data_IF_520418202069
#
_entry.id   IF_520418202069
#
_cell.length_a   1.000
_cell.length_b   1.000
_cell.length_c   1.000
_cell.angle_alpha   90.00
_cell.angle_beta   90.00
_cell.angle_gamma   90.00
#
_symmetry.space_group_name_H-M   'P 1'
#
loop_
_entity.id
_entity.type
_entity.pdbx_description
1 polymer ?
#
# COMPACT_ATOMS: atom_id res chain seq x y z
N UNK A 1 16.04 -79.82 18.32
CA UNK A 1 16.48 -78.45 17.15
C UNK A 1 15.57 -77.51 18.36
N UNK A 2 16.63 -76.76 18.37
CA UNK A 2 16.46 -75.54 19.77
C UNK A 2 15.90 -74.34 19.15
N UNK A 3 15.39 -73.38 19.71
CA UNK A 3 13.96 -71.92 18.95
C UNK A 3 15.47 -71.74 18.80
N UNK A 4 16.90 -71.69 19.41
CA UNK A 4 18.08 -70.73 18.90
C UNK A 4 18.17 -70.97 17.84
N UNK A 5 18.30 -72.06 17.40
CA UNK A 5 18.60 -72.99 15.57
C UNK A 5 17.61 -72.76 14.41
N UNK A 6 16.58 -72.49 14.95
CA UNK A 6 15.68 -72.30 14.13
C UNK A 6 15.67 -70.47 13.88
N UNK A 7 15.82 -70.20 14.83
CA UNK A 7 15.99 -68.17 14.81
C UNK A 7 16.84 -67.88 13.82
N UNK A 8 18.25 -68.60 14.26
CA UNK A 8 19.32 -68.37 13.01
C UNK A 8 19.28 -68.46 11.55
N UNK A 9 18.58 -69.81 11.58
CA UNK A 9 18.19 -70.45 9.71
C UNK A 9 16.66 -69.39 9.46
N UNK A 10 16.18 -69.18 10.00
CA UNK A 10 15.16 -67.73 9.72
C UNK A 10 15.93 -66.65 9.20
N UNK A 11 16.54 -65.89 9.95
CA UNK A 11 17.64 -64.93 9.53
C UNK A 11 18.28 -65.05 8.52
N UNK A 12 19.21 -66.58 8.39
CA UNK A 12 19.69 -66.31 7.35
C UNK A 12 19.10 -66.46 5.76
N UNK A 13 17.70 -67.07 6.10
CA UNK A 13 16.98 -67.03 5.14
C UNK A 13 16.31 -65.55 4.52
N UNK A 14 16.06 -64.90 5.60
CA UNK A 14 15.80 -63.59 5.61
C UNK A 14 16.92 -62.42 5.01
N UNK A 15 18.26 -62.62 4.98
CA UNK A 15 19.31 -62.32 4.83
C UNK A 15 19.70 -62.76 3.42
N UNK A 16 19.01 -63.84 2.88
CA UNK A 16 19.32 -64.41 1.86
C UNK A 16 18.17 -64.00 1.06
N UNK A 17 17.31 -63.66 1.20
CA UNK A 17 16.39 -63.03 0.64
C UNK A 17 16.50 -61.06 0.44
N UNK A 18 17.16 -60.74 0.77
CA UNK A 18 17.79 -58.85 0.89
C UNK A 18 18.68 -59.14 -0.02
N UNK A 19 19.80 -60.22 0.08
CA UNK A 19 20.57 -60.11 -1.30
C UNK A 19 20.01 -60.25 -2.73
N UNK A 20 19.52 -61.35 -2.93
CA UNK A 20 18.11 -62.01 -4.26
C UNK A 20 17.89 -60.56 -4.54
N UNK A 21 17.22 -59.67 -3.67
CA UNK A 21 16.21 -58.17 -4.19
C UNK A 21 17.39 -57.02 -4.38
N UNK A 22 18.72 -56.87 -3.28
CA UNK A 22 19.80 -55.87 -3.43
C UNK A 22 20.35 -55.91 -4.72
N UNK A 23 21.17 -57.35 -4.86
CA UNK A 23 21.81 -57.46 -6.23
C UNK A 23 21.16 -58.77 -6.98
N UNK A 24 20.14 -58.63 -7.64
CA UNK A 24 19.75 -59.79 -8.41
C UNK A 24 21.02 -60.00 -9.49
N UNK A 25 20.84 -61.67 -8.73
CA UNK A 25 22.05 -62.21 -10.26
C UNK A 25 21.61 -62.33 -11.75
N UNK A 26 22.49 -61.63 -12.56
CA UNK A 26 21.71 -61.92 -13.91
C UNK A 26 21.41 -63.19 -14.59
N UNK A 27 19.96 -63.62 -14.63
CA UNK A 27 19.51 -63.97 -15.46
C UNK A 27 19.61 -64.14 -16.79
N UNK A 28 20.38 -64.90 -18.08
CA UNK A 28 20.46 -64.35 -19.62
C UNK A 28 19.56 -63.24 -19.94
N UNK A 29 20.45 -62.69 -20.96
CA UNK A 29 19.86 -61.73 -21.32
C UNK A 29 18.51 -62.00 -22.81
N UNK A 30 17.35 -62.05 -22.25
CA UNK A 30 16.80 -62.51 -23.47
C UNK A 30 17.09 -61.03 -24.41
N UNK A 31 17.20 -61.22 -25.74
CA UNK A 31 17.60 -60.95 -26.89
C UNK A 31 16.89 -59.42 -27.24
N UNK A 32 16.97 -58.35 -26.64
CA UNK A 32 16.50 -57.31 -27.19
C UNK A 32 17.13 -56.66 -28.23
N UNK A 33 16.35 -55.81 -29.52
CA UNK A 33 16.41 -55.19 -30.09
C UNK A 33 17.87 -53.69 -29.75
N UNK A 34 18.62 -53.80 -30.70
CA UNK A 34 19.78 -52.50 -29.89
C UNK A 34 19.76 -51.10 -30.44
N UNK A 35 18.23 -50.75 -30.79
CA UNK A 35 17.57 -49.43 -30.68
C UNK A 35 17.24 -48.80 -29.74
N UNK A 36 17.01 -48.88 -28.38
CA UNK A 36 16.57 -48.01 -27.30
C UNK A 36 17.66 -47.87 -26.33
N UNK A 37 18.34 -46.77 -26.18
CA UNK A 37 19.14 -46.26 -25.23
C UNK A 37 18.41 -46.18 -24.10
N UNK A 38 19.12 -46.65 -23.04
CA UNK A 38 18.20 -47.05 -21.84
C UNK A 38 18.35 -45.36 -20.83
N UNK A 39 17.18 -45.08 -20.68
CA UNK A 39 16.56 -43.75 -19.74
C UNK A 39 16.98 -43.72 -18.53
N UNK A 40 17.75 -43.03 -17.71
CA UNK A 40 18.52 -43.29 -16.39
C UNK A 40 17.42 -43.23 -15.72
N UNK A 41 16.27 -43.77 -15.53
CA UNK A 41 14.95 -43.93 -14.84
C UNK A 41 14.65 -45.35 -14.58
N UNK A 42 14.93 -46.26 -15.22
CA UNK A 42 14.36 -47.42 -15.35
C UNK A 42 14.11 -47.96 -13.75
N UNK A 43 13.24 -48.17 -13.34
CA UNK A 43 12.93 -48.37 -11.85
C UNK A 43 13.27 -49.95 -11.99
N UNK A 44 14.45 -50.34 -10.79
CA UNK A 44 14.49 -51.30 -10.50
C UNK A 44 13.64 -52.63 -9.56
N UNK A 45 12.84 -51.68 -9.21
CA UNK A 45 11.45 -52.40 -9.12
C UNK A 45 10.68 -53.23 -9.74
N UNK A 46 11.33 -52.70 -11.28
CA UNK A 46 10.20 -53.98 -12.04
C UNK A 46 10.83 -55.01 -12.66
N UNK A 47 11.90 -55.17 -12.13
CA UNK A 47 12.24 -56.67 -12.67
C UNK A 47 12.72 -57.69 -11.23
N UNK A 48 11.55 -57.12 -9.96
CA UNK A 48 11.34 -58.08 -8.69
C UNK A 48 10.31 -59.07 -8.96
N UNK A 49 10.63 -59.98 -8.84
CA UNK A 49 9.48 -61.16 -8.80
C UNK A 49 8.61 -60.96 -7.61
N UNK A 50 7.09 -60.55 -7.84
CA UNK A 50 6.54 -60.64 -6.62
C UNK A 50 7.02 -61.91 -5.76
N UNK A 51 6.81 -62.99 -5.66
CA UNK A 51 7.07 -64.84 -5.08
C UNK A 51 8.48 -63.56 -4.07
N UNK A 52 9.39 -63.33 -4.69
CA UNK A 52 10.66 -62.97 -4.23
C UNK A 52 10.14 -61.57 -2.85
N UNK A 53 9.76 -60.64 -3.00
CA UNK A 53 9.23 -59.79 -2.14
C UNK A 53 8.26 -60.60 -1.24
N UNK A 54 7.08 -60.96 -1.41
CA UNK A 54 6.10 -61.80 -0.73
C UNK A 54 7.24 -62.64 0.32
N UNK A 55 8.06 -63.15 -0.11
CA UNK A 55 9.24 -64.11 1.01
C UNK A 55 9.69 -63.84 1.65
N UNK A 56 10.10 -62.72 1.39
CA UNK A 56 10.94 -61.62 2.60
C UNK A 56 10.19 -60.83 3.15
N UNK A 57 8.86 -60.72 2.99
CA UNK A 57 8.09 -60.05 3.91
C UNK A 57 7.49 -61.41 4.79
N UNK A 58 7.28 -62.52 4.62
CA UNK A 58 6.92 -63.62 5.12
C UNK A 58 7.73 -64.15 5.91
N UNK A 59 8.97 -64.19 5.74
CA UNK A 59 10.30 -64.81 6.49
C UNK A 59 10.59 -63.40 7.86
N UNK A 60 10.31 -62.27 7.70
CA UNK A 60 10.40 -61.65 8.28
C UNK A 60 8.86 -61.61 9.56
N UNK A 61 7.98 -61.57 8.95
CA UNK A 61 6.98 -62.14 9.70
C UNK A 61 7.13 -63.26 10.99
N UNK A 62 7.71 -64.56 10.44
CA UNK A 62 8.03 -65.46 10.96
C UNK A 62 8.81 -65.58 11.98
N UNK A 63 10.31 -64.81 12.00
CA UNK A 63 11.03 -64.21 13.14
C UNK A 63 10.37 -63.76 13.83
N UNK A 64 8.89 -62.31 13.60
CA UNK A 64 8.66 -61.58 14.82
C UNK A 64 7.73 -62.60 15.29
N UNK A 65 7.21 -63.61 14.85
CA UNK A 65 6.32 -64.39 15.20
C UNK A 65 6.85 -65.27 16.36
N UNK A 66 7.89 -65.72 15.89
CA UNK A 66 9.09 -66.87 16.84
C UNK A 66 9.38 -66.13 18.63
N UNK A 67 10.18 -64.69 18.32
CA UNK A 67 10.36 -63.92 18.89
C UNK A 67 9.12 -63.63 20.07
N UNK A 68 8.30 -63.34 19.98
CA UNK A 68 6.95 -63.32 20.38
C UNK A 68 6.61 -63.86 21.19
N UNK A 69 6.63 -65.65 20.41
CA UNK A 69 6.44 -66.82 20.68
C UNK A 69 7.08 -67.07 22.27
N UNK A 70 8.65 -66.68 21.47
CA UNK A 70 9.44 -66.85 22.76
C UNK A 70 9.86 -66.03 24.46
N UNK A 71 9.38 -64.75 23.97
CA UNK A 71 8.74 -63.66 24.94
C UNK A 71 7.65 -64.15 25.81
N UNK A 72 6.82 -64.93 25.43
CA UNK A 72 6.19 -65.29 26.16
C UNK A 72 6.24 -66.89 27.15
N UNK A 73 6.85 -67.12 27.02
CA UNK A 73 7.65 -68.54 27.71
C UNK A 73 8.28 -68.15 29.04
N UNK A 74 8.24 -68.27 30.03
CA UNK A 74 8.67 -68.48 31.52
C UNK A 74 10.43 -68.69 31.72
N UNK A 75 10.61 -69.81 30.96
CA UNK A 75 12.34 -70.20 31.17
C UNK A 75 12.68 -69.81 28.92
N UNK A 76 12.44 -68.62 28.60
CA UNK A 76 13.12 -68.48 27.59
C UNK A 76 14.64 -68.53 27.87
N UNK A 77 15.11 -69.69 26.73
CA UNK A 77 17.15 -69.36 26.52
C UNK A 77 17.06 -68.06 26.19
N UNK A 78 17.92 -67.05 26.76
CA UNK A 78 18.20 -65.77 26.31
C UNK A 78 18.72 -66.20 24.61
N UNK A 79 17.93 -65.16 23.51
CA UNK A 79 18.25 -65.37 22.64
C UNK A 79 19.66 -64.17 22.30
N UNK A 80 20.84 -65.05 21.59
CA UNK A 80 21.98 -64.79 21.89
C UNK A 80 22.06 -63.62 20.96
N UNK A 81 22.77 -62.34 21.53
CA UNK A 81 23.34 -61.44 20.92
C UNK A 81 23.94 -61.19 19.52
N UNK A 82 24.62 -62.04 19.24
CA UNK A 82 24.91 -62.07 17.77
C UNK A 82 23.78 -62.52 16.81
N UNK A 83 22.55 -62.96 17.15
CA UNK A 83 21.02 -62.88 16.57
C UNK A 83 20.66 -61.72 16.51
N UNK A 84 20.59 -61.02 17.30
CA UNK A 84 20.40 -59.22 17.47
C UNK A 84 20.89 -58.35 16.25
N UNK A 85 21.98 -58.34 16.37
CA UNK A 85 23.09 -57.73 15.67
C UNK A 85 23.10 -58.67 14.25
N UNK A 86 22.75 -59.42 13.77
CA UNK A 86 22.31 -60.07 12.31
C UNK A 86 20.96 -59.57 11.77
N UNK A 87 19.89 -59.37 12.84
CA UNK A 87 18.89 -59.44 12.48
C UNK A 87 18.43 -57.28 12.08
N UNK A 88 19.55 -57.06 13.35
CA UNK A 88 19.30 -55.13 13.28
C UNK A 88 20.20 -54.85 11.92
N UNK A 89 21.10 -55.46 11.44
CA UNK A 89 21.90 -55.03 10.21
C UNK A 89 21.28 -55.60 9.13
N UNK A 90 20.01 -57.08 9.05
CA UNK A 90 19.14 -57.24 8.18
C UNK A 90 18.42 -56.29 7.72
N UNK A 91 17.26 -55.82 8.86
CA UNK A 91 16.64 -54.96 9.23
C UNK A 91 16.80 -53.45 8.42
N UNK A 92 18.24 -53.29 8.97
CA UNK A 92 18.70 -51.56 8.36
C UNK A 92 18.77 -51.73 6.89
N UNK A 93 19.36 -53.06 6.17
CA UNK A 93 19.20 -53.03 4.73
C UNK A 93 18.22 -52.97 4.15
N UNK A 94 16.68 -53.40 4.84
CA UNK A 94 16.04 -53.38 4.05
C UNK A 94 15.31 -51.91 4.47
N UNK A 95 15.26 -51.19 5.41
CA UNK A 95 14.88 -49.47 5.66
C UNK A 95 15.62 -48.73 4.48
N UNK A 96 16.95 -49.12 4.53
CA UNK A 96 17.91 -47.89 3.70
C UNK A 96 17.55 -48.15 2.19
N UNK A 97 17.14 -49.78 1.58
CA UNK A 97 17.98 -50.04 0.29
C UNK A 97 16.62 -50.43 -0.44
N UNK A 98 15.71 -50.99 0.56
CA UNK A 98 14.40 -51.69 0.14
C UNK A 98 13.19 -51.05 0.02
N UNK A 99 13.11 -50.29 1.20
CA UNK A 99 11.75 -50.00 2.08
C UNK A 99 11.22 -48.55 0.75
N UNK A 100 12.37 -47.42 0.25
CA UNK A 100 12.05 -46.66 -0.68
C UNK A 100 11.21 -47.24 -2.06
N UNK A 101 11.69 -48.48 -2.27
CA UNK A 101 11.54 -49.00 -3.58
C UNK A 101 9.90 -49.74 -3.51
N UNK A 102 9.98 -50.27 -2.06
CA UNK A 102 8.38 -51.53 -1.58
C UNK A 102 7.44 -50.03 -1.66
N UNK A 103 7.41 -48.55 -1.06
CA UNK A 103 6.94 -47.91 -0.86
C UNK A 103 5.56 -47.87 -2.30
N UNK A 104 6.50 -47.84 -3.44
CA UNK A 104 6.03 -47.87 -4.69
C UNK A 104 5.09 -48.97 -5.64
N UNK A 105 5.93 -49.95 -4.79
CA UNK A 105 5.44 -51.28 -5.46
C UNK A 105 4.38 -51.88 -4.83
N UNK A 106 3.72 -51.72 -6.17
CA UNK A 106 2.04 -51.51 -6.44
C UNK A 106 1.40 -53.50 -6.05
N UNK A 107 2.08 -54.46 -6.00
CA UNK A 107 1.36 -56.07 -5.33
C UNK A 107 1.00 -55.66 -3.71
N UNK A 108 1.58 -54.82 -2.94
CA UNK A 108 2.17 -54.66 -1.70
C UNK A 108 0.74 -54.35 -1.36
N UNK A 109 0.14 -52.82 -1.57
CA UNK A 109 -1.22 -52.94 -1.40
C UNK A 109 -2.66 -54.07 -1.26
N UNK A 110 -2.03 -54.64 -2.31
CA UNK A 110 -3.06 -55.74 -2.47
C UNK A 110 -2.84 -57.28 -1.55
N UNK A 111 -1.19 -57.52 -1.06
CA UNK A 111 -1.26 -58.04 -0.18
C UNK A 111 -1.52 -57.66 1.04
N UNK A 112 -1.40 -56.34 1.28
CA UNK A 112 -1.84 -55.82 2.67
C UNK A 112 -3.08 -56.02 3.52
N UNK A 113 -3.91 -55.97 1.90
CA UNK A 113 -5.83 -56.17 2.29
C UNK A 113 -6.28 -58.12 2.61
N UNK A 114 -4.99 -58.61 1.63
CA UNK A 114 -5.12 -60.92 2.05
C UNK A 114 -4.89 -60.80 3.37
N UNK A 115 -3.59 -60.34 3.74
CA UNK A 115 -3.15 -61.04 4.48
C UNK A 115 -3.21 -60.10 5.78
N UNK A 116 -3.51 -58.87 6.40
CA UNK A 116 -4.04 -58.07 7.10
C UNK A 116 -2.74 -57.99 8.29
N UNK A 117 -1.65 -57.42 7.83
CA UNK A 117 -0.60 -57.32 9.02
C UNK A 117 -1.01 -56.52 9.79
N UNK A 118 0.14 -56.47 10.89
CA UNK A 118 -0.39 -55.75 12.45
C UNK A 118 0.39 -54.35 11.67
N UNK A 119 0.27 -53.20 12.22
CA UNK A 119 0.44 -51.99 11.87
C UNK A 119 1.80 -51.92 12.48
N UNK A 120 2.28 -52.96 13.67
CA UNK A 120 3.72 -52.68 14.20
C UNK A 120 4.48 -53.37 13.38
N UNK A 121 3.91 -53.60 12.45
CA UNK A 121 4.67 -54.92 11.43
C UNK A 121 5.73 -53.80 10.22
N UNK A 122 6.89 -53.03 10.77
CA UNK A 122 6.84 -51.78 9.65
C UNK A 122 7.33 -52.14 8.41
N UNK A 123 7.76 -53.34 8.43
CA UNK A 123 8.66 -53.61 6.65
C UNK A 123 6.77 -53.98 5.52
N UNK A 124 5.77 -54.01 6.21
CA UNK A 124 4.78 -53.76 5.52
C UNK A 124 4.23 -52.72 4.92
N UNK A 125 4.74 -51.69 6.31
CA UNK A 125 4.05 -50.06 5.98
C UNK A 125 5.41 -49.17 5.78
N UNK A 126 6.42 -49.93 4.68
CA UNK A 126 7.34 -48.73 4.19
C UNK A 126 6.95 -47.21 3.82
N UNK A 127 7.56 -46.28 4.81
CA UNK A 127 7.59 -44.94 4.26
C UNK A 127 7.86 -44.44 2.96
N UNK A 128 7.42 -43.72 2.25
CA UNK A 128 8.23 -42.93 1.05
C UNK A 128 9.55 -42.74 1.32
N UNK A 129 10.46 -42.49 0.16
CA UNK A 129 11.48 -42.01 0.21
C UNK A 129 11.00 -40.75 0.66
N UNK A 130 11.46 -40.12 1.96
CA UNK A 130 11.79 -38.38 2.14
C UNK A 130 11.87 -37.95 1.13
N UNK A 131 11.77 -36.79 -0.05
CA UNK A 131 12.49 -36.03 -0.74
C UNK A 131 13.28 -35.04 -0.30
N UNK A 132 14.50 -35.22 -0.70
CA UNK A 132 15.29 -34.65 -0.20
C UNK A 132 14.91 -32.87 0.01
N UNK A 133 15.46 -32.58 1.30
CA UNK A 133 14.77 -31.33 1.79
C UNK A 133 15.72 -29.93 1.04
N UNK A 134 14.93 -29.20 0.45
CA UNK A 134 15.74 -28.02 -0.11
C UNK A 134 16.63 -27.97 1.64
N UNK A 135 18.14 -27.55 0.72
CA UNK A 135 19.21 -27.21 1.37
C UNK A 135 19.20 -25.60 1.96
N UNK A 136 18.30 -24.77 1.52
CA UNK A 136 17.87 -23.59 1.89
C UNK A 136 17.13 -23.20 1.98
N UNK A 137 16.26 -24.32 2.65
CA UNK A 137 14.91 -24.32 3.08
C UNK A 137 14.55 -23.47 4.32
N UNK A 138 15.25 -22.98 5.19
CA UNK A 138 15.32 -22.03 6.19
C UNK A 138 15.31 -20.77 6.14
N UNK A 139 16.06 -20.64 4.60
CA UNK A 139 16.43 -18.91 3.87
C UNK A 139 15.14 -18.61 3.26
N UNK A 140 14.70 -19.50 2.80
CA UNK A 140 13.07 -19.12 2.03
C UNK A 140 11.97 -19.07 2.73
N UNK A 141 11.98 -20.20 4.13
CA UNK A 141 10.77 -19.94 4.99
C UNK A 141 11.32 -18.35 6.44
N UNK A 142 12.54 -18.23 6.39
CA UNK A 142 12.69 -17.11 7.23
C UNK A 142 12.46 -15.54 5.91
N UNK A 143 12.52 -15.69 4.96
CA UNK A 143 12.61 -14.71 3.79
C UNK A 143 11.11 -14.04 3.94
N UNK A 144 10.11 -15.82 3.21
CA UNK A 144 8.55 -15.73 3.44
C UNK A 144 7.94 -15.13 4.82
N UNK A 145 8.21 -15.12 5.75
CA UNK A 145 7.42 -14.77 7.27
C UNK A 145 8.08 -13.18 7.16
N UNK A 146 9.43 -12.54 6.81
CA UNK A 146 9.78 -11.08 6.76
C UNK A 146 8.73 -10.23 6.00
N UNK A 147 8.02 -11.30 4.14
CA UNK A 147 8.09 -10.51 3.39
C UNK A 147 6.21 -10.56 3.87
N UNK A 148 5.61 -11.68 4.89
CA UNK A 148 4.36 -11.23 5.21
C UNK A 148 4.30 -10.61 6.37
N UNK A 149 4.89 -10.23 7.17
CA UNK A 149 5.20 -9.42 8.70
C UNK A 149 4.95 -7.75 7.67
N UNK A 150 5.83 -7.60 6.72
CA UNK A 150 5.81 -5.92 5.74
C UNK A 150 4.33 -6.65 4.85
N UNK A 151 3.92 -7.30 4.60
CA UNK A 151 2.58 -7.53 3.68
C UNK A 151 1.37 -7.21 4.85
N UNK A 152 1.68 -7.86 6.31
CA UNK A 152 0.29 -7.57 7.24
C UNK A 152 0.16 -5.98 7.41
N UNK A 153 1.85 -4.74 8.05
CA UNK A 153 1.74 -3.73 8.20
C UNK A 153 1.36 -2.90 6.99
N UNK A 154 1.22 -3.41 5.41
CA UNK A 154 0.88 -2.62 4.82
C UNK A 154 -0.40 -2.85 4.21
N UNK A 155 -1.16 -3.73 4.48
CA UNK A 155 -2.55 -3.89 4.69
C UNK A 155 -2.81 -3.46 5.84
N UNK A 156 -2.47 -3.37 6.77
CA UNK A 156 -2.96 -2.84 8.12
C UNK A 156 -3.53 -1.35 7.69
N UNK A 157 -1.99 -0.42 7.00
CA UNK A 157 -2.31 0.80 6.74
C UNK A 157 -3.04 0.98 5.95
N UNK A 158 -3.08 0.38 4.91
CA UNK A 158 -4.40 0.59 4.14
C UNK A 158 -5.95 0.23 3.95
N UNK A 159 -5.91 -0.24 5.11
CA UNK A 159 -7.19 -0.70 6.10
C UNK A 159 -7.92 0.13 6.77
N UNK A 160 -6.67 0.88 7.28
CA UNK A 160 -7.25 1.95 8.30
C UNK A 160 -7.47 3.12 7.58
N UNK A 161 -7.31 3.43 6.45
CA UNK A 161 -7.41 4.63 5.51
C UNK A 161 -8.87 4.44 4.72
N UNK A 162 -9.15 3.09 4.60
CA UNK A 162 -10.58 2.95 3.71
C UNK A 162 -11.66 3.02 5.23
N UNK A 163 -11.10 2.87 6.24
CA UNK A 163 -12.03 2.38 8.20
C UNK A 163 -12.55 4.24 8.48
N UNK A 164 -11.46 4.93 8.19
CA UNK A 164 -11.47 6.18 8.58
C UNK A 164 -12.59 7.06 7.49
N UNK A 165 -12.90 7.02 6.54
CA UNK A 165 -13.93 7.43 6.11
C UNK A 165 -15.43 6.91 6.05
N UNK A 166 -16.46 7.16 5.65
CA UNK A 166 -17.47 6.97 6.22
C UNK A 166 -17.84 5.45 6.03
N UNK A 167 -19.20 4.91 6.37
CA UNK A 167 -19.59 3.32 6.07
C UNK A 167 -19.82 3.08 4.67
N UNK A 168 -19.29 2.25 4.16
CA UNK A 168 -19.47 1.79 2.71
C UNK A 168 -19.43 0.39 2.61
N UNK A 169 -19.71 -0.63 1.87
CA UNK A 169 -19.04 -1.60 1.42
C UNK A 169 -17.43 -1.97 1.24
N UNK A 170 -16.30 -1.17 1.03
CA UNK A 170 -15.48 -1.36 0.93
C UNK A 170 -14.70 -1.11 2.42
N UNK A 171 -15.53 -0.60 3.51
CA UNK A 171 -14.74 -0.43 5.04
C UNK A 171 -14.71 -2.21 5.55
N UNK A 172 -15.74 -2.60 4.91
CA UNK A 172 -15.76 -4.43 5.43
C UNK A 172 -14.73 -5.04 4.89
N UNK A 173 -14.69 -5.07 3.84
CA UNK A 173 -13.26 -5.60 3.02
C UNK A 173 -11.97 -5.16 3.87
N UNK A 174 -12.04 -3.46 4.24
CA UNK A 174 -10.69 -3.57 4.85
C UNK A 174 -10.77 -4.18 6.00
N UNK A 175 -11.66 -4.13 7.13
CA UNK A 175 -11.17 -4.70 8.32
C UNK A 175 -10.87 -6.20 7.87
N UNK A 176 -11.74 -7.29 6.85
CA UNK A 176 -11.36 -8.19 7.02
C UNK A 176 -10.29 -8.87 6.44
N UNK A 177 -9.58 -8.12 5.64
CA UNK A 177 -8.35 -8.24 4.80
C UNK A 177 -7.12 -8.40 6.09
N UNK A 178 -6.92 -7.63 6.79
CA UNK A 178 -5.60 -7.58 8.09
C UNK A 178 -5.95 -8.69 8.90
N UNK A 179 -7.27 -9.43 8.97
CA UNK A 179 -7.75 -10.94 9.55
C UNK A 179 -6.92 -11.91 8.96
N UNK A 180 -7.33 -12.07 7.83
CA UNK A 180 -6.94 -13.24 7.17
C UNK A 180 -5.47 -12.88 6.76
N UNK A 181 -5.04 -11.53 6.76
CA UNK A 181 -3.35 -11.80 6.84
C UNK A 181 -2.57 -12.06 7.13
N UNK A 182 -3.18 -11.96 8.78
CA UNK A 182 -2.52 -12.26 10.25
C UNK A 182 -2.66 -13.49 10.28
N UNK A 183 -3.98 -14.27 10.22
CA UNK A 183 -4.13 -15.98 9.54
C UNK A 183 -3.11 -16.80 9.03
N UNK A 184 -2.95 -16.22 7.70
CA UNK A 184 -1.59 -16.32 6.94
C UNK A 184 -0.32 -16.01 7.43
N UNK A 185 -0.23 -14.58 7.77
CA UNK A 185 1.21 -14.85 8.33
C UNK A 185 1.53 -15.52 9.86
N UNK A 186 0.27 -15.90 10.94
CA UNK A 186 0.60 -16.75 11.93
C UNK A 186 1.28 -18.37 11.43
N UNK A 187 1.60 -18.74 10.44
CA UNK A 187 2.18 -19.39 9.92
C UNK A 187 2.68 -21.11 10.46
N UNK A 188 2.29 -20.92 11.74
CA UNK A 188 2.06 -22.33 12.48
C UNK A 188 0.67 -22.47 12.54
N UNK A 189 -0.37 -21.59 11.88
CA UNK A 189 -1.54 -22.81 12.06
C UNK A 189 -2.19 -22.48 10.81
N UNK A 190 -1.66 -22.69 9.71
CA UNK A 190 -2.71 -23.15 8.79
C UNK A 190 -2.92 -24.62 9.80
N UNK A 191 -3.88 -24.76 9.98
CA UNK A 191 -4.67 -25.97 10.50
C UNK A 191 -4.02 -26.95 9.28
N UNK A 192 -4.34 -28.11 10.26
CA UNK A 192 -3.82 -29.52 9.13
C UNK A 192 -5.14 -29.77 8.42
N UNK A 193 -6.24 -28.76 8.84
CA UNK A 193 -7.52 -28.84 7.97
C UNK A 193 -7.01 -27.75 6.25
N UNK A 194 -6.30 -26.80 6.44
CA UNK A 194 -6.10 -25.66 5.73
C UNK A 194 -4.93 -26.09 4.75
N UNK A 195 -3.72 -26.95 5.40
CA UNK A 195 -2.78 -27.57 4.11
C UNK A 195 -3.51 -28.75 3.87
N UNK A 196 -4.55 -29.33 4.37
CA UNK A 196 -4.88 -30.08 3.46
C UNK A 196 -6.21 -30.18 2.63
N UNK A 197 -6.59 -28.58 2.68
CA UNK A 197 -6.92 -27.70 1.68
C UNK A 197 -6.44 -27.71 0.25
N UNK A 198 -5.33 -26.92 0.65
CA UNK A 198 -4.47 -26.37 -0.15
C UNK A 198 -3.94 -27.67 -0.82
N UNK A 199 -3.23 -28.40 -0.02
CA UNK A 199 -2.80 -29.80 -0.66
C UNK A 199 -4.05 -30.35 -1.77
N UNK A 200 -5.65 -31.09 -1.12
CA UNK A 200 -6.10 -30.79 -1.93
C UNK A 200 -6.62 -30.20 -3.11
N UNK A 201 -6.31 -28.70 -3.55
CA UNK A 201 -6.49 -27.99 -4.42
C UNK A 201 -5.35 -27.90 -5.13
N UNK A 202 -4.41 -28.18 -4.94
CA UNK A 202 -3.02 -28.24 -5.26
C UNK A 202 -2.34 -29.68 -6.04
N UNK A 203 -3.32 -31.26 -5.47
CA UNK A 203 -2.65 -31.82 -5.86
C UNK A 203 -2.76 -33.00 -6.76
N UNK A 204 -3.20 -32.21 -8.14
CA UNK A 204 -3.21 -32.59 -9.68
C UNK A 204 -2.26 -31.73 -10.34
N UNK A 205 -1.42 -30.60 -9.52
CA UNK A 205 -0.47 -29.05 -10.39
C UNK A 205 0.53 -29.00 -9.91
N UNK A 206 0.89 -29.58 -8.78
CA UNK A 206 2.01 -28.85 -8.07
C UNK A 206 3.45 -29.73 -8.05
N UNK A 207 4.12 -29.20 -8.22
CA UNK A 207 6.04 -29.81 -8.05
C UNK A 207 6.30 -30.24 -6.93
N UNK A 208 7.14 -31.26 -7.00
CA UNK A 208 7.77 -31.94 -5.49
C UNK A 208 7.72 -31.42 -4.33
N UNK A 209 7.79 -32.27 -3.37
CA UNK A 209 7.60 -31.16 -2.26
C UNK A 209 9.04 -30.32 -1.69
N UNK A 210 10.14 -30.71 -2.20
CA UNK A 210 11.70 -29.40 -2.66
C UNK A 210 10.79 -28.38 -2.91
N UNK A 211 9.90 -27.88 -3.97
CA UNK A 211 9.35 -26.55 -4.38
C UNK A 211 8.76 -26.05 -3.62
N UNK A 212 8.10 -26.82 -2.47
CA UNK A 212 7.18 -25.74 -1.51
C UNK A 212 7.59 -24.58 -1.32
N UNK A 213 8.82 -24.28 -0.20
CA UNK A 213 9.56 -23.08 0.47
C UNK A 213 9.51 -21.83 -0.87
N UNK A 214 9.68 -22.40 -2.34
CA UNK A 214 10.03 -21.31 -2.98
C UNK A 214 8.78 -20.82 -3.33
N UNK A 215 7.77 -21.55 -3.13
CA UNK A 215 6.26 -21.41 -4.12
C UNK A 215 5.71 -20.17 -3.18
N UNK A 216 6.16 -20.87 -1.72
CA UNK A 216 5.49 -19.83 -0.74
C UNK A 216 5.93 -18.09 -0.55
N UNK A 217 7.45 -18.61 -0.79
CA UNK A 217 7.78 -17.30 -0.95
C UNK A 217 7.52 -16.41 -2.48
N UNK A 218 7.50 -16.96 -3.40
CA UNK A 218 6.84 -16.49 -4.57
C UNK A 218 5.69 -15.93 -4.12
N UNK A 219 4.36 -16.69 -3.97
CA UNK A 219 3.32 -16.06 -3.14
C UNK A 219 2.89 -14.96 -2.16
N UNK A 220 4.28 -14.87 -1.46
CA UNK A 220 4.45 -13.63 -0.09
C UNK A 220 4.88 -12.71 -1.16
N UNK A 221 5.98 -12.49 -2.23
CA UNK A 221 6.36 -11.64 -3.02
C UNK A 221 5.72 -11.05 -3.82
N UNK A 222 4.62 -11.75 -3.91
CA UNK A 222 3.68 -11.38 -5.45
C UNK A 222 2.58 -10.81 -4.55
N UNK A 223 1.93 -11.63 -3.28
CA UNK A 223 1.18 -10.37 -2.36
C UNK A 223 1.93 -9.07 -2.47
N UNK A 224 3.06 -8.95 -1.44
CA UNK A 224 3.33 -7.86 -1.11
C UNK A 224 3.52 -6.72 -2.39
N UNK A 225 4.21 -7.27 -3.64
CA UNK A 225 4.48 -6.29 -4.87
C UNK A 225 2.71 -5.47 -5.32
N UNK A 226 0.96 -6.58 -4.99
CA UNK A 226 0.04 -6.10 -5.00
C UNK A 226 -0.28 -5.47 -3.90
N UNK A 227 0.05 -5.60 -2.37
CA UNK A 227 -0.71 -4.37 -1.96
C UNK A 227 0.43 -3.08 -2.02
N UNK A 228 1.48 -3.39 -2.86
CA UNK A 228 2.67 -2.08 -2.81
C UNK A 228 2.10 -1.07 -3.74
N UNK A 229 1.52 -2.21 -4.57
CA UNK A 229 1.23 -1.78 -6.06
C UNK A 229 -0.09 -0.62 -5.84
N UNK A 230 -1.23 -1.31 -4.86
CA UNK A 230 -2.54 -0.35 -4.09
C UNK A 230 -2.09 0.66 -3.50
N UNK A 231 -1.17 0.73 -2.77
CA UNK A 231 -0.50 1.74 -1.65
C UNK A 231 -0.43 2.94 -2.83
N UNK A 232 0.74 2.34 -3.68
CA UNK A 232 1.43 3.59 -4.38
C UNK A 232 0.61 4.13 -5.75
N UNK A 233 -0.54 3.44 -6.25
CA UNK A 233 -1.35 3.67 -7.66
C UNK A 233 -2.55 3.50 -7.47
N UNK A 234 -3.54 2.38 -6.44
CA UNK A 234 -4.42 2.70 -6.29
C UNK A 234 -5.16 3.15 -5.19
N UNK A 235 -4.59 3.72 -3.88
CA UNK A 235 -4.97 4.57 -3.31
C UNK A 235 -5.24 6.55 -4.01
N UNK A 236 -4.37 6.48 -4.09
CA UNK A 236 -3.68 7.89 -4.81
C UNK A 236 -5.21 7.76 -5.91
N UNK A 237 -5.47 6.85 -7.27
CA UNK A 237 -6.55 6.84 -7.73
C UNK A 237 -8.19 6.96 -6.89
N UNK A 238 -8.19 6.32 -6.52
CA UNK A 238 -9.44 6.63 -5.62
C UNK A 238 -9.66 7.72 -4.67
N UNK A 239 -8.60 8.17 -4.30
CA UNK A 239 -8.92 9.21 -4.04
C UNK A 239 -8.96 10.15 -5.17
N UNK A 240 -8.54 10.95 -5.98
CA UNK A 240 -9.04 11.44 -6.89
C UNK A 240 -10.07 11.10 -7.50
N UNK A 241 -10.50 10.25 -7.58
CA UNK A 241 -11.83 9.36 -8.27
C UNK A 241 -13.01 10.40 -7.28
N UNK A 242 -12.59 10.20 -5.83
CA UNK A 242 -13.37 10.76 -4.26
C UNK A 242 -13.68 12.54 -5.04
N UNK A 243 -12.07 12.76 -4.78
CA UNK A 243 -12.21 14.42 -5.23
C UNK A 243 -12.95 14.96 -6.00
N UNK A 244 -12.75 14.30 -7.47
CA UNK A 244 -13.65 14.58 -8.64
C UNK A 244 -15.12 15.08 -8.61
N UNK A 245 -15.61 13.92 -7.97
CA UNK A 245 -16.90 13.46 -7.43
C UNK A 245 -17.34 14.83 -6.60
N UNK A 246 -15.87 15.31 -5.38
CA UNK A 246 -16.55 15.80 -4.40
C UNK A 246 -16.86 17.33 -5.26
N UNK A 247 -15.86 17.55 -6.20
CA UNK A 247 -15.67 18.97 -6.71
C UNK A 247 -17.24 19.20 -7.69
N UNK A 248 -17.61 18.22 -8.29
CA UNK A 248 -19.16 17.85 -8.60
C UNK A 248 -20.18 18.37 -8.26
N UNK A 249 -20.20 17.89 -6.64
CA UNK A 249 -21.20 18.12 -5.92
C UNK A 249 -20.80 19.29 -5.22
N UNK A 250 -20.18 19.91 -5.38
CA UNK A 250 -19.71 21.58 -4.55
C UNK A 250 -20.27 22.36 -5.80
N UNK A 251 -19.80 22.48 -6.99
CA UNK A 251 -20.79 22.98 -7.86
C UNK A 251 -22.14 22.74 -7.94
N UNK A 252 -22.65 21.87 -7.63
CA UNK A 252 -24.25 21.03 -7.79
C UNK A 252 -24.87 21.88 -5.92
N UNK A 253 -23.91 22.88 -5.59
CA UNK A 253 -24.55 22.96 -4.64
C UNK A 253 -24.88 21.99 -2.95
N UNK A 254 -24.37 20.57 -3.59
CA UNK A 254 -24.46 19.72 -2.21
C UNK A 254 -23.37 19.45 -1.40
N UNK A 255 -23.11 20.83 -0.43
CA UNK A 255 -21.54 21.36 0.34
C UNK A 255 -21.71 19.97 1.28
N UNK A 256 -22.22 19.54 1.71
CA UNK A 256 -21.82 18.25 2.98
C UNK A 256 -21.72 17.09 2.39
N UNK A 257 -22.50 16.70 1.04
CA UNK A 257 -21.90 15.61 0.70
C UNK A 257 -20.58 15.83 -0.60
N UNK A 258 -20.17 16.88 -0.66
CA UNK A 258 -18.67 17.17 -1.12
C UNK A 258 -18.18 17.42 -0.07
N UNK A 259 -18.37 17.69 1.38
CA UNK A 259 -17.02 17.88 2.34
C UNK A 259 -17.16 15.93 2.49
N UNK A 260 -17.48 15.42 2.66
CA UNK A 260 -17.40 13.74 2.74
C UNK A 260 -17.14 13.48 1.90
N UNK A 261 -16.64 13.88 0.24
CA UNK A 261 -15.70 13.19 -0.48
C UNK A 261 -14.64 13.88 -0.47
N UNK A 262 -14.66 15.25 -0.13
CA UNK A 262 -12.96 15.66 -0.08
C UNK A 262 -12.29 15.00 1.47
N UNK A 263 -13.09 14.48 2.32
CA UNK A 263 -12.40 14.34 3.94
C UNK A 263 -12.18 12.91 3.27
N UNK A 264 -13.05 12.07 2.19
CA UNK A 264 -12.76 10.66 2.06
C UNK A 264 -11.59 10.21 0.79
N UNK A 265 -11.44 11.22 0.19
CA UNK A 265 -10.16 11.55 -0.64
C UNK A 265 -8.90 11.91 0.06
N UNK A 266 -9.26 12.37 1.13
CA UNK A 266 -8.31 12.67 2.24
C UNK A 266 -7.47 12.05 3.27
N UNK A 267 -8.71 11.18 3.29
CA UNK A 267 -8.10 9.65 4.40
C UNK A 267 -7.29 8.11 3.44
N UNK A 268 -7.13 8.31 2.05
CA UNK A 268 -6.98 7.69 0.77
C UNK A 268 -5.59 8.38 1.41
N UNK A 269 -5.21 9.51 0.92
CA UNK A 269 -4.24 10.22 0.22
C UNK A 269 -4.17 11.68 1.40
N UNK A 270 -3.80 11.48 2.60
CA UNK A 270 -3.40 12.61 3.31
C UNK A 270 -2.49 13.66 2.64
N UNK A 271 -1.52 13.65 1.67
CA UNK A 271 -0.75 14.62 1.02
C UNK A 271 -1.43 14.82 -0.31
N UNK A 272 -2.91 15.23 -0.41
CA UNK A 272 -3.63 15.89 -1.36
C UNK A 272 -3.71 17.23 -1.41
N UNK A 273 -2.87 18.15 -1.89
CA UNK A 273 -3.00 19.53 -1.50
C UNK A 273 -4.16 19.82 -2.42
N UNK A 274 -4.87 19.67 -3.26
CA UNK A 274 -5.95 20.50 -4.58
C UNK A 274 -7.22 19.62 -3.37
N UNK A 275 -7.24 18.58 -2.76
CA UNK A 275 -8.35 18.52 -2.23
C UNK A 275 -8.56 19.18 -0.32
N UNK A 276 -7.35 19.52 -0.02
CA UNK A 276 -7.08 20.02 1.29
C UNK A 276 -7.74 21.62 0.55
N UNK A 277 -7.00 22.41 -0.56
CA UNK A 277 -7.30 23.31 -0.72
C UNK A 277 -8.92 23.62 -1.03
N UNK A 278 -9.09 22.75 -1.54
CA UNK A 278 -11.22 22.57 -2.01
C UNK A 278 -11.70 22.67 -0.96
N UNK A 279 -11.71 21.88 -0.03
CA UNK A 279 -12.17 21.47 1.46
C UNK A 279 -11.88 22.66 2.25
N UNK A 280 -10.61 23.06 2.11
CA UNK A 280 -10.46 24.74 2.51
C UNK A 280 -11.74 25.45 2.08
N UNK A 281 -11.57 25.50 0.94
CA UNK A 281 -12.50 26.69 0.03
C UNK A 281 -14.45 26.59 0.76
N UNK A 282 -14.73 25.34 1.10
CA UNK A 282 -15.83 25.01 1.31
C UNK A 282 -16.07 25.18 2.41
N UNK A 283 -14.80 25.41 3.82
CA UNK A 283 -15.55 25.67 4.84
C UNK A 283 -15.26 26.93 5.30
N UNK A 284 -14.92 28.03 4.27
CA UNK A 284 -14.68 29.50 4.46
C UNK A 284 -16.53 29.48 3.59
N UNK A 285 -16.81 28.89 2.97
CA UNK A 285 -18.29 28.98 2.42
C UNK A 285 -19.91 28.94 3.47
N UNK A 286 -18.94 27.60 4.13
CA UNK A 286 -19.59 27.71 5.85
C UNK A 286 -19.19 28.66 6.48
N UNK A 287 -18.12 29.58 6.56
CA UNK A 287 -17.92 30.84 7.02
C UNK A 287 -16.75 29.73 8.22
N UNK A 288 -16.56 28.78 8.53
CA UNK A 288 -15.35 28.15 9.27
C UNK A 288 -14.71 28.79 9.40
N UNK A 289 -13.88 29.90 8.91
CA UNK A 289 -12.75 30.08 8.99
C UNK A 289 -11.22 29.24 9.72
N UNK A 290 -11.39 28.84 11.01
CA UNK A 290 -10.86 28.48 11.68
C UNK A 290 -10.26 27.28 10.83
N UNK A 291 -11.15 25.91 10.51
CA UNK A 291 -10.79 24.59 9.94
C UNK A 291 -10.59 25.01 8.24
N UNK A 292 -10.54 26.26 7.67
CA UNK A 292 -10.53 26.90 6.54
C UNK A 292 -9.11 27.21 6.25
N UNK A 293 -8.47 27.65 7.44
CA UNK A 293 -7.21 28.12 7.73
C UNK A 293 -6.10 26.73 7.79
N UNK A 294 -6.78 26.01 8.81
CA UNK A 294 -6.33 24.68 8.98
C UNK A 294 -5.80 24.06 7.72
N UNK A 295 -6.81 23.91 6.99
CA UNK A 295 -6.84 22.99 5.60
C UNK A 295 -5.85 23.76 4.38
N UNK A 296 -5.92 25.32 4.12
CA UNK A 296 -5.07 25.99 3.54
C UNK A 296 -3.47 25.95 3.99
N UNK A 297 -3.25 26.12 5.57
CA UNK A 297 -2.01 25.47 5.69
C UNK A 297 -1.38 24.45 5.07
N UNK A 298 -2.64 23.19 5.53
CA UNK A 298 -1.66 21.76 4.94
C UNK A 298 -0.92 21.90 3.52
N UNK A 299 -2.31 22.39 2.55
CA UNK A 299 -1.84 23.08 1.45
C UNK A 299 -0.91 23.80 0.80
N UNK A 300 -0.31 24.56 1.67
CA UNK A 300 0.63 25.37 1.54
C UNK A 300 1.87 24.66 2.18
N UNK A 301 2.03 23.99 3.30
CA UNK A 301 3.07 23.12 3.50
C UNK A 301 3.17 21.68 2.26
N UNK A 302 2.40 21.42 1.50
CA UNK A 302 2.70 20.75 0.20
C UNK A 302 3.00 21.75 -1.05
N UNK A 303 3.47 23.23 -1.10
CA UNK A 303 3.76 24.08 -1.92
C UNK A 303 2.71 24.18 -3.00
N UNK A 304 1.29 24.15 -2.47
CA UNK A 304 -0.08 24.28 -3.75
C UNK A 304 -0.19 25.81 -3.97
N UNK A 305 0.35 26.72 -4.57
CA UNK A 305 0.60 27.59 -4.86
C UNK A 305 -1.09 28.64 -4.98
N UNK A 306 -2.15 28.56 -5.29
CA UNK A 306 -3.53 28.76 -4.49
C UNK A 306 -3.33 28.89 -3.70
N UNK A 307 -3.20 28.19 -2.69
CA UNK A 307 -3.61 27.80 -1.03
C UNK A 307 -2.68 28.75 -0.88
N UNK A 308 -1.82 29.81 -0.91
CA UNK A 308 -0.99 30.68 -0.10
C UNK A 308 -2.09 31.99 -0.41
N UNK A 309 -2.64 32.38 -1.53
CA UNK A 309 -3.42 33.18 -1.52
C UNK A 309 -4.92 33.29 -0.53
N UNK A 310 -5.50 32.41 -0.11
CA UNK A 310 -6.47 31.58 0.40
C UNK A 310 -6.30 32.08 1.50
N UNK A 311 -4.93 31.55 2.11
CA UNK A 311 -4.25 31.39 3.62
C UNK A 311 -3.73 33.15 3.55
N UNK A 312 -3.74 33.56 3.00
CA UNK A 312 -3.01 35.51 3.00
C UNK A 312 -4.05 36.17 3.39
N UNK A 313 -5.23 35.18 2.66
CA UNK A 313 -7.09 36.51 2.66
C UNK A 313 -7.13 36.31 4.19
N UNK A 314 -6.83 34.79 4.67
CA UNK A 314 -7.49 34.71 6.08
C UNK A 314 -6.74 35.32 6.95
N UNK A 315 -5.82 35.73 6.99
CA UNK A 315 -4.51 36.51 8.02
C UNK A 315 -4.69 37.53 7.52
N UNK A 316 -5.01 38.51 6.76
CA UNK A 316 -5.74 39.98 6.29
C UNK A 316 -6.96 40.30 6.99
N UNK A 317 -7.69 39.26 7.13
CA UNK A 317 -8.99 39.25 7.76
C UNK A 317 -9.03 39.53 9.28
N UNK A 318 -8.17 38.85 10.09
CA UNK A 318 -7.26 39.01 10.92
C UNK A 318 -6.51 40.17 11.50
N UNK A 319 -6.49 41.14 10.23
CA UNK A 319 -5.18 42.04 10.60
C UNK A 319 -3.56 41.26 10.82
N UNK A 320 -3.38 39.99 10.75
CA UNK A 320 -2.29 39.73 10.39
C UNK A 320 -1.15 40.25 9.07
N UNK A 321 -0.93 41.39 8.93
CA UNK A 321 -0.74 41.70 8.07
C UNK A 321 0.38 41.25 7.19
N UNK A 322 1.70 40.92 8.24
CA UNK A 322 3.08 40.35 7.90
C UNK A 322 2.95 39.05 7.82
N UNK A 323 2.72 38.53 7.84
CA UNK A 323 2.05 36.67 7.41
C UNK A 323 1.82 36.74 6.40
N UNK A 324 0.85 37.60 6.12
CA UNK A 324 0.01 37.88 4.70
C UNK A 324 0.94 38.14 3.57
N UNK A 325 1.63 39.25 3.74
CA UNK A 325 2.62 39.60 3.16
C UNK A 325 3.80 38.37 2.73
N UNK A 326 4.26 37.81 4.05
CA UNK A 326 5.35 36.71 3.49
C UNK A 326 4.69 35.50 2.57
N UNK A 327 3.54 34.91 2.72
CA UNK A 327 2.75 34.36 2.33
C UNK A 327 2.70 34.55 0.69
N UNK A 328 2.40 35.72 0.48
CA UNK A 328 2.38 35.88 -1.17
C UNK A 328 3.71 36.55 -1.87
N UNK A 329 4.58 36.79 -0.87
CA UNK A 329 6.13 37.00 -1.22
C UNK A 329 6.48 36.01 -1.85
N UNK A 330 6.20 34.40 -0.61
CA UNK A 330 6.99 33.16 -1.22
C UNK A 330 6.40 32.62 -2.34
N UNK A 331 4.43 32.65 -2.67
CA UNK A 331 3.78 32.23 -3.77
C UNK A 331 4.85 33.19 -5.09
N UNK A 332 4.84 34.55 -5.33
CA UNK A 332 5.31 35.40 -6.06
C UNK A 332 6.71 34.88 -6.51
N UNK A 333 7.63 34.24 -5.22
CA UNK A 333 8.83 33.74 -5.75
C UNK A 333 8.78 32.76 -6.26
N UNK A 334 8.13 31.50 -5.77
CA UNK A 334 7.97 30.54 -6.19
C UNK A 334 8.73 30.15 -7.64
N UNK A 335 9.48 29.53 -7.94
CA UNK A 335 10.29 29.18 -9.37
C UNK A 335 9.13 28.24 -10.22
N UNK A 336 7.92 27.61 -9.32
CA UNK A 336 7.09 26.74 -10.29
C UNK A 336 5.95 27.46 -10.93
N UNK A 337 5.98 28.55 -10.06
CA UNK A 337 4.73 29.66 -10.84
C UNK A 337 4.46 29.87 -12.08
N UNK A 338 5.30 30.21 -12.79
CA UNK A 338 5.37 30.55 -14.20
C UNK A 338 4.34 29.67 -15.31
N UNK A 339 5.04 27.95 -14.01
CA UNK A 339 4.10 27.19 -14.82
C UNK A 339 2.73 26.41 -14.38
N UNK A 340 2.21 27.06 -13.30
CA UNK A 340 0.74 27.26 -12.52
C UNK A 340 0.01 28.50 -13.17
N UNK A 341 0.63 29.21 -13.91
CA UNK A 341 0.00 30.02 -14.15
C UNK A 341 -0.40 29.90 -15.47
N UNK A 342 0.02 28.84 -16.62
CA UNK A 342 -0.32 28.63 -17.65
C UNK A 342 -1.54 27.43 -17.45
N UNK A 343 -2.32 27.14 -16.33
CA UNK A 343 -3.47 26.44 -15.48
C UNK A 343 -4.10 27.32 -15.11
N UNK A 344 -3.49 27.94 -14.45
CA UNK A 344 -4.71 29.29 -13.20
C UNK A 344 -3.71 30.89 -13.99
N UNK A 345 -4.59 30.55 -14.97
CA UNK A 345 -4.31 32.21 -15.45
C UNK A 345 -4.27 33.19 -14.83
N UNK A 346 -5.49 33.52 -13.88
CA UNK A 346 -5.53 35.05 -12.83
C UNK A 346 -5.03 34.65 -11.42
N UNK A 347 -3.92 33.34 -11.49
CA UNK A 347 -3.19 33.46 -9.94
C UNK A 347 -2.26 34.54 -9.78
N UNK A 348 -1.45 34.71 -10.40
CA UNK A 348 -0.67 35.94 -10.32
C UNK A 348 -0.79 37.35 -10.46
N UNK A 349 -2.13 37.51 -11.27
CA UNK A 349 -3.08 38.79 -10.94
C UNK A 349 -3.46 39.02 -9.30
N UNK A 350 -4.06 37.98 -8.77
CA UNK A 350 -4.63 37.50 -7.73
C UNK A 350 -3.44 38.00 -6.70
N UNK A 351 -2.51 36.85 -6.39
CA UNK A 351 -0.90 37.24 -6.06
C UNK A 351 -0.78 38.59 -5.53
N UNK A 352 -0.52 39.19 -6.73
CA UNK A 352 -0.08 40.77 -6.70
C UNK A 352 -0.79 41.61 -6.27
N UNK A 353 -2.30 41.39 -6.42
CA UNK A 353 -3.15 42.09 -5.94
C UNK A 353 -3.32 42.39 -4.64
N UNK A 354 -3.67 41.10 -3.92
CA UNK A 354 -3.78 41.18 -2.51
C UNK A 354 -2.30 41.43 -1.84
N UNK A 355 -1.25 41.30 -2.31
CA UNK A 355 0.26 41.77 -1.83
C UNK A 355 0.40 43.11 -1.79
N UNK A 356 -0.41 43.74 -2.84
CA UNK A 356 -0.67 45.43 -2.82
C UNK A 356 -1.55 45.96 -1.90
N UNK A 357 -2.39 45.10 -1.66
CA UNK A 357 -3.83 45.66 -0.57
C UNK A 357 -2.68 45.62 1.12
N UNK A 358 -2.14 44.28 1.14
CA UNK A 358 -1.42 44.22 2.16
C UNK A 358 -0.57 45.48 2.56
N UNK A 359 -0.04 45.79 1.63
CA UNK A 359 1.14 46.63 1.48
C UNK A 359 0.42 48.24 1.75
N UNK A 360 -0.66 48.30 1.56
CA UNK A 360 -1.90 49.63 1.60
C UNK A 360 -2.19 49.37 3.27
N UNK A 361 -2.74 48.12 3.71
CA UNK A 361 -2.52 48.17 5.20
C UNK A 361 -1.69 48.32 6.07
N UNK A 362 -0.51 48.07 5.91
CA UNK A 362 0.65 48.32 6.26
C UNK A 362 1.20 49.81 6.12
N UNK A 363 0.57 50.48 5.42
CA UNK A 363 1.01 51.77 4.89
C UNK A 363 1.95 52.11 4.09
N UNK A 364 2.55 50.94 3.59
CA UNK A 364 4.01 50.85 2.46
C UNK A 364 2.82 51.28 1.18
N UNK A 365 3.26 53.07 1.34
CA UNK A 365 2.44 53.04 -0.12
C UNK A 365 2.85 52.77 -1.44
N UNK A 366 4.38 53.52 -1.43
CA UNK A 366 4.96 52.71 -3.00
C UNK A 366 5.11 51.47 -2.93
N UNK A 367 5.43 50.50 -1.87
CA UNK A 367 5.46 49.29 -2.57
C UNK A 367 3.78 48.56 -2.90
N UNK A 368 3.07 48.63 -2.24
CA UNK A 368 1.30 48.96 -2.49
C UNK A 368 0.94 49.65 -4.44
N UNK A 369 1.79 51.04 -4.65
CA UNK A 369 1.35 51.16 -5.97
C UNK A 369 1.75 50.36 -6.77
N UNK A 370 3.22 49.95 -6.83
CA UNK A 370 3.99 48.57 -7.40
C UNK A 370 3.40 47.49 -7.93
N UNK A 371 2.70 46.78 -6.78
CA UNK A 371 2.09 45.35 -6.89
C UNK A 371 1.10 45.67 -7.93
N UNK A 372 -0.09 46.62 -7.28
CA UNK A 372 -1.35 47.13 -8.16
C UNK A 372 -1.46 47.43 -9.09
N UNK A 373 0.34 48.15 -10.04
CA UNK A 373 0.53 48.85 -11.24
C UNK A 373 0.48 47.33 -12.14
N UNK A 374 1.46 46.17 -11.52
CA UNK A 374 1.24 45.06 -12.00
C UNK A 374 0.65 44.32 -12.04
N UNK A 375 -0.49 44.04 -10.91
CA UNK A 375 -1.71 43.59 -11.02
C UNK A 375 -2.56 44.08 -12.27
N UNK A 376 -2.55 45.37 -12.41
CA UNK A 376 -3.70 45.94 -13.15
C UNK A 376 -3.24 45.88 -15.33
N UNK A 377 -1.64 45.55 -14.96
CA UNK A 377 -1.47 45.31 -16.51
C UNK A 377 -1.49 43.99 -16.57
N UNK A 378 -1.36 42.98 -15.71
CA UNK A 378 -2.13 41.44 -16.04
C UNK A 378 -3.08 41.63 -16.19
N UNK A 379 -4.32 42.44 -15.57
CA UNK A 379 -5.74 42.59 -16.15
C UNK A 379 -6.16 42.56 -16.84
N UNK A 380 -5.26 43.91 -17.70
CA UNK A 380 -5.42 44.50 -18.96
C UNK A 380 -4.91 43.23 -19.97
N UNK A 381 -4.07 42.06 -20.19
CA UNK A 381 -2.84 41.55 -20.85
C UNK A 381 -3.85 40.49 -20.99
N UNK A 382 -4.27 40.20 -19.85
CA UNK A 382 -5.06 38.90 -19.80
C UNK A 382 -6.92 39.12 -20.19
N UNK A 383 -7.12 40.50 -20.54
CA UNK A 383 -8.58 40.40 -20.33
C UNK A 383 -9.71 40.13 -19.17
N UNK A 384 -9.04 40.64 -18.06
CA UNK A 384 -9.78 39.58 -16.56
C UNK A 384 -10.80 40.07 -16.79
N UNK A 385 -10.79 41.69 -16.92
CA UNK A 385 -12.27 42.60 -16.44
C UNK A 385 -12.52 42.94 -15.44
N UNK A 386 -11.44 42.93 -14.18
CA UNK A 386 -11.94 42.77 -12.42
C UNK A 386 -11.68 44.10 -12.01
N UNK A 387 -12.35 44.81 -11.36
CA UNK A 387 -12.38 46.11 -10.82
C UNK A 387 -11.13 46.53 -9.57
N UNK A 388 -10.90 45.22 -8.88
CA UNK A 388 -10.76 45.44 -7.39
C UNK A 388 -9.13 45.76 -6.91
N UNK A 389 -7.98 45.52 -8.25
CA UNK A 389 -7.11 46.17 -8.08
C UNK A 389 -7.01 47.81 -8.81
N UNK A 390 -8.11 47.94 -9.30
CA UNK A 390 -7.66 49.39 -9.91
C UNK A 390 -8.33 50.37 -8.68
N UNK A 391 -9.31 50.10 -8.28
CA UNK A 391 -9.84 50.43 -6.99
C UNK A 391 -8.95 50.79 -5.66
N UNK A 392 -8.16 49.54 -5.39
CA UNK A 392 -7.18 49.39 -4.57
C UNK A 392 -6.39 49.99 -4.98
N UNK A 393 -5.24 50.72 -6.12
CA UNK A 393 -4.61 52.06 -6.81
C UNK A 393 -5.36 53.09 -6.57
N UNK A 394 -6.21 53.41 -6.61
CA UNK A 394 -6.79 54.45 -6.42
C UNK A 394 -6.96 55.02 -4.90
N UNK A 395 -7.05 54.22 -3.82
CA UNK A 395 -6.97 54.65 -2.78
C UNK A 395 -5.44 54.36 -2.65
N UNK A 396 -4.12 53.93 -2.64
CA UNK A 396 -2.92 54.38 -2.73
C UNK A 396 -2.89 55.75 -3.05
N UNK A 397 -3.01 55.98 -4.29
CA UNK A 397 -2.80 57.33 -4.85
C UNK A 397 -3.30 58.72 -4.07
N UNK A 398 -5.05 58.27 -3.63
CA UNK A 398 -5.14 59.75 -2.56
C UNK A 398 -4.32 59.45 -1.23
N UNK A 399 -3.80 58.53 -1.23
CA UNK A 399 -3.21 58.29 0.73
C UNK A 399 -1.75 59.04 0.14
N UNK A 400 -1.33 58.69 -0.94
CA UNK A 400 0.24 59.53 -1.75
C UNK A 400 0.03 60.84 -1.80
N UNK A 401 -0.42 61.57 -2.00
CA UNK A 401 -1.17 62.62 -2.56
C UNK A 401 -1.51 63.73 -1.41
N UNK A 402 -2.31 62.65 -0.40
CA UNK A 402 -2.41 63.30 0.67
C UNK A 402 -1.16 64.06 2.00
N UNK A 403 -1.51 65.71 1.87
CA UNK A 403 -0.27 66.64 2.66
C UNK A 403 -0.21 65.61 4.02
N UNK A 404 0.96 64.90 4.28
CA UNK A 404 1.57 64.84 5.28
C UNK A 404 1.10 65.09 6.57
N UNK A 405 0.84 64.87 7.63
CA UNK A 405 1.11 65.85 8.64
C UNK A 405 2.66 65.91 9.24
N UNK A 406 3.08 67.46 9.15
CA UNK A 406 4.58 67.73 10.01
C UNK A 406 4.64 66.96 10.91
N UNK A 407 5.83 66.15 10.84
CA UNK A 407 6.55 65.31 11.99
C UNK A 407 6.35 65.56 13.32
N UNK A 408 5.97 66.84 14.10
CA UNK A 408 6.15 67.73 15.12
C UNK A 408 4.92 67.76 15.24
N UNK A 409 3.42 67.32 14.79
CA UNK A 409 2.21 67.70 15.22
C UNK A 409 1.36 66.75 15.80
N UNK A 410 1.35 65.85 17.30
CA UNK A 410 0.14 64.92 17.50
C UNK A 410 -1.11 65.19 16.66
N UNK A 411 -1.37 64.02 15.92
CA UNK A 411 -2.74 64.06 15.63
C UNK A 411 -4.29 64.94 16.34
N UNK A 412 -4.53 65.91 16.00
CA UNK A 412 -5.65 66.21 16.53
C UNK A 412 -6.96 66.40 16.17
N UNK A 413 -7.55 65.42 16.36
CA UNK A 413 -9.28 64.94 15.50
C UNK A 413 -9.35 66.78 14.98
N UNK A 414 -9.21 66.27 13.52
CA UNK A 414 -10.05 67.62 13.07
C UNK A 414 -11.03 67.52 12.66
N UNK A 415 -12.11 68.23 13.42
CA UNK A 415 -13.14 68.55 12.80
C UNK A 415 -13.53 69.60 11.78
N UNK A 416 -13.32 69.00 10.62
CA UNK A 416 -13.51 69.06 9.34
C UNK A 416 -14.13 68.53 8.53
N UNK A 417 -15.28 68.57 8.12
CA UNK A 417 -15.20 67.67 6.55
C UNK A 417 -14.35 68.57 5.44
N UNK A 418 -13.09 67.85 5.61
CA UNK A 418 -12.29 68.32 4.85
C UNK A 418 -12.15 67.46 3.56
N UNK A 419 -12.82 66.99 2.66
CA UNK A 419 -13.04 66.42 1.18
C UNK A 419 -11.76 66.99 0.63
N UNK A 420 -10.14 66.57 0.77
CA UNK A 420 -9.17 66.69 -0.15
C UNK A 420 -9.64 66.54 -1.57
N UNK A 421 -9.41 67.43 -2.10
CA UNK A 421 -9.35 67.03 -3.56
C UNK A 421 -8.62 65.82 -4.34
N UNK A 422 -9.19 64.83 -4.92
CA UNK A 422 -9.33 63.88 -5.31
C UNK A 422 -7.73 63.96 -6.89
N UNK A 423 -6.39 63.46 -6.28
CA UNK A 423 -5.84 63.39 -7.38
C UNK A 423 -6.31 63.18 -8.95
N UNK A 424 -5.68 63.91 -9.96
CA UNK A 424 -5.82 63.10 -11.39
C UNK A 424 -5.70 61.82 -11.42
N UNK A 425 -4.82 61.44 -11.21
CA UNK A 425 -4.23 59.86 -11.23
C UNK A 425 -5.27 58.84 -10.74
N UNK A 426 -5.81 58.87 -8.97
CA UNK A 426 -6.37 58.48 -8.39
C UNK A 426 -7.96 58.38 -9.12
N UNK A 427 -8.14 59.65 -9.85
CA UNK A 427 -9.38 59.86 -10.24
C UNK A 427 -9.80 58.76 -11.48
N UNK A 428 -8.54 58.58 -12.62
CA UNK A 428 -8.15 57.93 -13.75
C UNK A 428 -8.85 56.39 -12.58
N UNK A 429 -8.10 55.88 -11.76
CA UNK A 429 -8.22 54.59 -11.51
C UNK A 429 -9.69 54.55 -11.29
N UNK A 430 -10.01 55.07 -10.12
CA UNK A 430 -11.58 55.50 -10.11
C UNK A 430 -13.03 55.21 -11.12
N UNK A 431 -12.30 55.89 -12.22
CA UNK A 431 -13.35 55.91 -13.47
C UNK A 431 -12.92 54.12 -13.98
N UNK A 432 -11.69 53.55 -14.05
CA UNK A 432 -11.57 52.28 -14.44
C UNK A 432 -11.84 51.39 -13.50
N UNK A 433 -12.21 51.17 -12.10
CA UNK A 433 -12.85 50.52 -11.31
C UNK A 433 -14.16 50.48 -11.31
N UNK A 434 -14.91 51.05 -11.46
CA UNK A 434 -16.09 51.22 -11.91
C UNK A 434 -16.77 51.02 -13.42
N UNK A 435 -15.98 51.00 -14.24
CA UNK A 435 -15.78 50.60 -15.56
C UNK A 435 -15.98 49.19 -15.57
N UNK A 436 -15.64 48.64 -14.43
CA UNK A 436 -14.71 47.04 -14.55
C UNK A 436 -16.02 46.48 -13.91
N UNK A 437 -16.39 47.32 -12.58
CA UNK A 437 -17.56 46.65 -11.82
C UNK A 437 -19.19 46.81 -12.12
N UNK A 438 -18.97 45.76 -13.59
CA UNK A 438 -20.47 45.71 -13.70
C UNK A 438 -21.08 44.33 -13.53
N UNK A 439 -20.82 43.74 -12.47
CA UNK A 439 -21.47 42.68 -12.02
C UNK A 439 -21.80 42.60 -10.39
N UNK A 440 -22.76 41.92 -9.91
CA UNK A 440 -23.42 41.75 -8.46
C UNK A 440 -22.27 41.75 -7.86
N UNK A 441 -21.26 40.75 -8.09
CA UNK A 441 -20.23 40.28 -7.04
C UNK A 441 -19.06 41.55 -6.81
N UNK A 442 -19.55 42.70 -7.80
CA UNK A 442 -18.47 43.89 -7.42
C UNK A 442 -19.26 45.24 -6.87
N UNK A 443 -20.41 45.08 -6.46
CA UNK A 443 -21.22 46.04 -6.06
C UNK A 443 -20.27 46.79 -4.85
N UNK A 444 -19.72 46.36 -4.23
CA UNK A 444 -19.21 46.70 -3.28
C UNK A 444 -17.73 47.48 -3.84
N UNK A 445 -17.07 47.72 -4.65
CA UNK A 445 -16.29 48.12 -5.51
C UNK A 445 -16.69 49.17 -5.99
N UNK A 446 -17.91 48.92 -6.88
CA UNK A 446 -19.13 49.87 -7.51
C UNK A 446 -19.40 50.85 -6.56
N UNK A 447 -20.14 50.56 -5.66
CA UNK A 447 -19.99 51.72 -4.50
C UNK A 447 -18.85 52.48 -4.15
N UNK A 448 -17.72 51.96 -3.76
CA UNK A 448 -16.76 52.75 -3.38
C UNK A 448 -16.68 53.53 -3.97
N UNK A 449 -16.06 53.01 -5.59
CA UNK A 449 -15.83 54.32 -6.97
C UNK A 449 -17.13 55.50 -6.82
N UNK A 450 -18.56 54.98 -6.87
CA UNK A 450 -18.97 55.94 -7.01
C UNK A 450 -19.08 57.05 -6.22
N UNK A 451 -18.73 56.18 -4.65
CA UNK A 451 -18.64 57.38 -3.75
C UNK A 451 -17.51 58.52 -4.08
N UNK A 452 -16.43 58.06 -4.20
CA UNK A 452 -15.28 58.68 -4.28
C UNK A 452 -15.80 59.96 -6.10
N UNK A 453 -16.04 59.52 -6.85
CA UNK A 453 -16.08 60.08 -7.98
C UNK A 453 -17.07 61.48 -7.55
N UNK A 454 -18.24 60.91 -6.87
CA UNK A 454 -19.57 62.05 -6.75
C UNK A 454 -18.87 63.27 -5.32
N UNK A 455 -17.77 62.40 -4.37
CA UNK A 455 -17.12 64.23 -3.77
C UNK A 455 -17.12 65.48 -4.76
N UNK A 456 -17.51 66.26 -4.15
CA UNK A 456 -16.84 68.14 -4.19
C UNK A 456 -15.09 67.89 -4.98
N UNK A 457 -15.44 67.84 -6.14
CA UNK A 457 -14.23 68.20 -6.09
C UNK A 457 -14.25 70.08 -6.39
N UNK A 458 -13.50 70.39 -5.30
CA UNK A 458 -12.99 72.06 -5.10
C UNK A 458 -11.82 72.50 -5.94
N UNK A 459 -13.02 73.07 -7.58
CA UNK A 459 -12.07 73.48 -8.39
C UNK A 459 -10.64 74.33 -7.46
N UNK A 460 -9.32 74.38 -8.75
CA UNK A 460 -8.60 75.49 -7.71
C UNK A 460 -8.86 76.46 -8.14
N UNK A 461 -8.90 77.95 -7.28
CA UNK A 461 -9.06 79.08 -7.36
C UNK A 461 -7.99 79.43 -8.57
N UNK A 462 -8.97 79.70 -9.50
CA UNK A 462 -7.98 80.54 -10.75
C UNK A 462 -7.79 81.61 -10.15
N UNK A 463 -6.42 81.91 -9.54
CA UNK A 463 -5.93 83.16 -9.32
C UNK A 463 -4.70 83.42 -10.07
#
# INVERSE_FOLDING_TARGET
MTSSDVLRRLCAQYQLAIANLVSPESSEPAKSDPAQSPTLDDDLSSTWQPGQVLKLLKTRDRIQALIDQLAQQPDAQDIPTSFWLSLTDADTTVREQLAPKFATYKPLAGWRDSFKPPDRHWWWFPQPPSDPKDPYGWLWGGCTIALLTVSLALSQDIATRFLTGAPGAWSSIGAIAPVALALFASGGVLTQVGQQILAAILANKVPKQRYWPRLKFGLAALLLVGLFAMHQAGLPHFAKNFYQTGQVLYKEGQWATAQNHFERALSLTPDFPEAQFDLGVLYEDYQEYDQAQKQYLKAVQAKYLPAYNNLARLYLRKDNNDEAAQLLRLALADPTLAFVVQQEKDLEYVLRKNLGWVRLKQNRLAEAETELMEANKLNKTMNLSRPDAHCLLAQVLQKLDAPQPPADKQPQPSEGDGSQPIPDSALIQWKQCLQAANRPEYDAWEGMARNALTQPQDAPNAN
#
